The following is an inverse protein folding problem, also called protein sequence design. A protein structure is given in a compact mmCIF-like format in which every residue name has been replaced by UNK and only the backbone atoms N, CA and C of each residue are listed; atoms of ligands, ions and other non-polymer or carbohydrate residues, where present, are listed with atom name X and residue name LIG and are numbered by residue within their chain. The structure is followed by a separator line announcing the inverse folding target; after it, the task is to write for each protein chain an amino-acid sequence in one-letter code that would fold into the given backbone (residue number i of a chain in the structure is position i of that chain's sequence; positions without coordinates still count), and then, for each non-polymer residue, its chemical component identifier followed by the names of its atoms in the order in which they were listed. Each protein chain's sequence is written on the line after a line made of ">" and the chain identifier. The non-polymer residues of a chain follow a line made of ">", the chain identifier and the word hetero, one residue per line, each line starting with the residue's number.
data_IF_078455372217
#
_entry.id   IF_078455372217
#
_cell.length_a   1.000
_cell.length_b   1.000
_cell.length_c   1.000
_cell.angle_alpha   90.00
_cell.angle_beta   90.00
_cell.angle_gamma   90.00
#
_symmetry.space_group_name_H-M   'P 1'
#
loop_
_entity.id
_entity.type
_entity.pdbx_description
1 polymer ?
#
# COMPACT_ATOMS: atom_id res chain seq x y z
N UNK A 1 7.42 32.30 11.94
CA UNK A 1 8.15 31.08 13.21
C UNK A 1 6.73 30.80 13.70
N UNK A 2 6.51 29.04 13.70
CA UNK A 2 7.58 28.06 14.60
C UNK A 2 7.28 28.88 15.76
N UNK A 3 6.12 28.20 16.46
CA UNK A 3 6.03 27.41 17.94
C UNK A 3 5.75 26.09 17.85
N UNK A 4 7.03 25.32 16.73
CA UNK A 4 6.70 23.79 16.50
C UNK A 4 4.94 22.87 17.56
N UNK A 5 4.64 21.85 16.83
CA UNK A 5 5.21 20.70 17.37
C UNK A 5 4.76 20.81 18.90
N UNK A 6 3.77 20.67 19.98
CA UNK A 6 3.80 19.84 21.03
C UNK A 6 2.40 19.19 20.65
N UNK A 7 2.41 18.31 19.72
CA UNK A 7 1.89 16.90 19.17
C UNK A 7 1.43 15.97 20.43
N UNK A 8 0.10 15.86 20.58
CA UNK A 8 -0.67 14.82 21.38
C UNK A 8 -1.77 15.72 22.22
N UNK A 9 -2.40 16.56 21.35
CA UNK A 9 -4.22 16.80 21.84
C UNK A 9 -4.98 16.76 20.78
N UNK A 10 -5.74 15.45 20.92
CA UNK A 10 -7.33 15.38 20.11
C UNK A 10 -7.93 15.05 19.00
N UNK A 11 -6.65 14.33 17.93
CA UNK A 11 -6.52 13.78 16.76
C UNK A 11 -6.94 12.02 16.75
N UNK A 12 -7.54 11.59 17.99
CA UNK A 12 -7.54 10.46 17.91
C UNK A 12 -8.34 9.65 16.45
N UNK A 13 -8.89 10.68 15.80
CA UNK A 13 -9.18 10.37 13.82
C UNK A 13 -8.37 10.33 13.26
N UNK A 14 -6.94 9.71 13.12
CA UNK A 14 -6.00 9.39 12.11
C UNK A 14 -7.02 8.89 10.83
N UNK A 15 -7.17 10.44 9.69
CA UNK A 15 -7.72 9.75 8.60
C UNK A 15 -7.00 8.61 8.29
N UNK A 16 -7.40 7.73 7.60
CA UNK A 16 -6.50 6.79 7.11
C UNK A 16 -5.58 6.88 6.04
N UNK A 17 -4.83 7.30 5.59
CA UNK A 17 -3.88 7.92 4.44
C UNK A 17 -4.08 7.29 3.21
N UNK A 18 -4.79 6.85 2.53
CA UNK A 18 -4.33 6.13 0.97
C UNK A 18 -3.31 5.89 -0.01
N UNK A 19 -2.51 5.17 0.80
CA UNK A 19 -1.52 5.49 -0.36
C UNK A 19 -1.19 4.87 -1.39
N UNK A 20 -2.26 3.97 -1.79
CA UNK A 20 -2.98 4.11 -3.60
C UNK A 20 -3.50 4.95 -4.27
N UNK A 21 -3.75 6.02 -3.98
CA UNK A 21 -3.88 7.72 -4.21
C UNK A 21 -2.39 8.32 -4.95
N UNK A 22 -1.25 7.18 -4.61
CA UNK A 22 -0.08 8.20 -4.93
C UNK A 22 0.95 6.47 -5.55
N UNK A 23 1.02 6.77 -6.83
CA UNK A 23 1.24 5.95 -7.60
C UNK A 23 1.21 4.56 -7.62
N UNK A 24 -0.71 3.86 -7.39
CA UNK A 24 -0.54 2.83 -6.95
C UNK A 24 0.06 2.33 -5.67
N UNK A 25 0.38 3.17 -4.69
CA UNK A 25 1.45 2.01 -3.92
C UNK A 25 2.93 2.03 -4.32
N UNK A 26 3.17 1.83 -5.32
CA UNK A 26 3.82 1.56 -6.42
C UNK A 26 3.83 -0.12 -6.74
N UNK A 27 2.32 -0.76 -6.76
CA UNK A 27 2.11 -2.19 -6.68
C UNK A 27 2.30 -1.74 -8.27
N UNK A 28 2.77 -2.97 -9.39
CA UNK A 28 2.62 -3.58 -10.12
C UNK A 28 1.33 -3.33 -10.82
N UNK A 29 0.67 -3.85 -10.21
CA UNK A 29 -1.14 -4.56 -11.02
C UNK A 29 -1.95 -3.67 -10.02
N UNK A 30 -2.61 -4.47 -9.20
CA UNK A 30 -3.98 -3.58 -8.51
C UNK A 30 -3.50 -3.35 -6.61
N UNK A 31 -3.33 -2.10 -5.96
CA UNK A 31 -3.04 -1.75 -5.08
C UNK A 31 -4.71 -1.80 -3.95
N UNK A 32 -4.33 -2.29 -2.50
CA UNK A 32 -5.83 -2.30 -2.24
C UNK A 32 -5.55 -0.98 -0.41
N UNK A 33 -5.98 -0.71 -0.44
CA UNK A 33 -6.05 0.61 0.82
C UNK A 33 -6.52 -0.31 1.81
N UNK A 34 -5.81 0.12 2.90
CA UNK A 34 -6.29 -0.91 4.13
C UNK A 34 -5.93 0.42 5.62
N UNK A 35 -6.65 0.45 6.80
CA UNK A 35 -6.90 1.36 7.62
C UNK A 35 -5.70 0.82 8.25
N UNK A 36 -4.41 1.90 7.94
CA UNK A 36 -3.29 1.76 8.59
C UNK A 36 -2.30 1.92 8.15
N UNK A 37 -2.39 1.03 6.29
CA UNK A 37 -1.89 0.08 5.20
C UNK A 37 -2.28 -0.13 4.08
N UNK A 38 -1.26 -0.30 3.20
CA UNK A 38 -1.96 -1.01 1.88
C UNK A 38 -0.99 -2.17 1.47
N UNK A 39 -1.66 -3.19 0.64
CA UNK A 39 -0.96 -4.34 0.23
C UNK A 39 -1.44 -4.27 -1.40
N UNK A 40 -0.57 -5.02 -2.03
CA UNK A 40 -0.39 -5.12 -3.49
C UNK A 40 -0.93 -6.37 -3.88
N UNK A 41 -1.95 -6.45 -4.97
CA UNK A 41 -2.67 -7.77 -5.82
C UNK A 41 -2.41 -7.92 -7.13
N UNK A 42 -1.90 -9.57 -7.74
CA UNK A 42 -2.10 -9.87 -8.52
C UNK A 42 -3.13 -10.05 -9.01
N UNK A 43 -3.03 -10.00 -10.25
CA UNK A 43 -4.26 -10.83 -11.09
C UNK A 43 -4.10 -12.55 -11.11
N UNK A 44 -5.03 -13.22 -11.41
CA UNK A 44 -5.30 -14.60 -11.76
C UNK A 44 -3.99 -15.25 -12.89
N UNK A 45 -3.48 -16.26 -12.01
CA UNK A 45 -2.34 -16.92 -12.50
C UNK A 45 -1.14 -15.91 -12.40
N UNK A 46 -0.70 -15.01 -11.66
CA UNK A 46 0.06 -14.33 -10.94
C UNK A 46 0.48 -14.76 -9.44
N UNK A 47 1.55 -14.59 -8.99
CA UNK A 47 2.11 -14.19 -7.63
C UNK A 47 2.67 -12.83 -7.86
N UNK A 48 2.15 -12.32 -6.02
CA UNK A 48 2.77 -11.43 -5.81
C UNK A 48 4.52 -11.91 -5.21
N UNK A 49 5.62 -10.84 -5.86
CA UNK A 49 7.14 -10.92 -5.52
C UNK A 49 7.17 -10.68 -3.82
N UNK A 50 8.83 -11.36 -3.89
CA UNK A 50 9.07 -11.34 -2.63
C UNK A 50 8.84 -9.40 -1.87
N UNK A 51 9.02 -8.80 -3.32
CA UNK A 51 9.39 -7.17 -2.68
C UNK A 51 7.91 -6.50 -2.28
N UNK A 52 6.64 -7.21 -2.86
CA UNK A 52 5.45 -6.46 -2.06
C UNK A 52 4.45 -6.20 -3.21
N UNK A 53 5.22 -5.93 -4.34
CA UNK A 53 4.64 -4.80 -5.17
C UNK A 53 4.85 -5.25 -6.57
N UNK A 54 6.03 -6.28 -7.30
CA UNK A 54 5.75 -7.13 -8.41
C UNK A 54 4.93 -8.30 -8.62
N UNK A 55 4.92 -8.62 -9.68
CA UNK A 55 3.58 -9.62 -10.24
C UNK A 55 4.59 -10.51 -11.10
N UNK A 56 4.71 -11.60 -10.79
CA UNK A 56 5.33 -13.08 -11.37
C UNK A 56 4.66 -14.04 -11.90
N UNK A 57 4.26 -14.04 -13.28
CA UNK A 57 3.62 -15.27 -13.79
C UNK A 57 4.11 -16.58 -12.99
N UNK A 58 3.09 -17.43 -12.06
CA UNK A 58 3.58 -18.56 -11.61
C UNK A 58 3.10 -19.72 -12.29
N UNK A 59 4.73 -19.41 -13.17
CA UNK A 59 4.45 -20.90 -14.70
C UNK A 59 4.40 -22.24 -13.98
N UNK A 60 2.75 -22.38 -13.86
CA UNK A 60 2.85 -23.67 -13.59
C UNK A 60 2.23 -25.16 -14.11
N UNK A 61 2.93 -24.53 -15.49
CA UNK A 61 3.12 -25.21 -16.66
C UNK A 61 4.63 -24.92 -17.23
N UNK A 62 5.37 -26.63 -16.97
CA UNK A 62 6.46 -27.07 -16.93
C UNK A 62 6.06 -28.26 -17.49
#
# INVERSE_FOLDING_TARGET
>A
MNICWIHFALFFFSADVNECEETNGGCEALCCNTIGSFYCRCPSGQKLNEDGKTCEVSNSFS
#
